data_IF_851051659151
#
_entry.id   IF_851051659151
#
_cell.length_a   1.000
_cell.length_b   1.000
_cell.length_c   1.000
_cell.angle_alpha   90.00
_cell.angle_beta   90.00
_cell.angle_gamma   90.00
#
_symmetry.space_group_name_H-M   'P 1'
#
loop_
_entity.id
_entity.type
_entity.pdbx_description
1 polymer ?
#
# COMPACT_ATOMS: atom_id res chain seq x y z
N UNK A 1 -3.49 -6.38 -66.85
CA UNK A 1 -4.55 -6.19 -66.20
C UNK A 1 -4.04 -5.98 -65.17
N UNK A 2 -3.70 -4.75 -64.28
CA UNK A 2 -3.63 -4.10 -63.26
C UNK A 2 -4.98 -4.50 -61.97
N UNK A 3 -4.28 -5.07 -61.17
CA UNK A 3 -5.52 -5.28 -59.70
C UNK A 3 -5.00 -4.23 -58.43
N UNK A 4 -5.81 -3.08 -59.19
CA UNK A 4 -5.76 -1.97 -57.76
C UNK A 4 -6.73 -2.50 -56.39
N UNK A 5 -5.22 -3.23 -55.54
CA UNK A 5 -6.27 -3.60 -54.64
C UNK A 5 -6.45 -2.07 -53.49
N UNK A 6 -7.97 -1.47 -53.75
CA UNK A 6 -8.51 -0.44 -52.67
C UNK A 6 -8.36 -0.86 -51.58
N UNK A 7 -7.55 -0.48 -51.00
CA UNK A 7 -7.36 -0.64 -49.13
C UNK A 7 -9.09 0.78 -49.07
N UNK A 8 -10.07 0.13 -48.18
CA UNK A 8 -10.66 0.59 -48.07
C UNK A 8 -10.82 0.70 -46.91
N UNK A 9 -9.90 2.03 -46.25
CA UNK A 9 -10.11 2.38 -45.19
C UNK A 9 -11.43 2.52 -44.54
N UNK A 10 -11.90 1.62 -43.70
CA UNK A 10 -12.93 2.12 -42.67
C UNK A 10 -12.55 2.87 -41.53
N UNK A 11 -13.74 4.35 -41.65
CA UNK A 11 -13.20 4.83 -40.46
C UNK A 11 -14.21 4.41 -38.95
N UNK A 12 -13.46 4.03 -38.25
CA UNK A 12 -14.19 3.47 -36.84
C UNK A 12 -13.43 2.04 -36.71
N UNK A 13 -12.43 1.82 -37.21
CA UNK A 13 -12.14 0.49 -36.35
C UNK A 13 -11.39 0.76 -34.56
N UNK A 14 -11.73 1.01 -33.89
CA UNK A 14 -11.41 1.12 -32.54
C UNK A 14 -9.77 0.12 -32.72
N UNK A 15 -8.89 0.47 -32.91
CA UNK A 15 -7.39 -0.57 -33.25
C UNK A 15 -7.73 -0.87 -32.15
N UNK A 16 -7.55 -2.69 -32.07
CA UNK A 16 -7.51 -3.65 -31.00
C UNK A 16 -6.55 -3.41 -29.44
N UNK A 17 -6.94 -2.73 -29.07
CA UNK A 17 -5.84 -3.10 -27.64
C UNK A 17 -4.82 -3.67 -28.19
N UNK A 18 -4.59 -5.07 -28.87
CA UNK A 18 -3.78 -5.69 -29.06
C UNK A 18 -2.61 -5.11 -30.65
N UNK A 19 -3.24 -4.51 -31.33
CA UNK A 19 -3.07 -4.03 -32.53
C UNK A 19 -2.25 -2.84 -32.06
N UNK A 20 -2.58 -1.89 -30.61
CA UNK A 20 -1.77 -1.03 -30.55
C UNK A 20 -0.19 -1.61 -29.24
N UNK A 21 -1.15 -2.40 -28.68
CA UNK A 21 1.04 -2.53 -27.94
C UNK A 21 1.49 -3.77 -28.86
N UNK A 22 1.16 -4.47 -29.44
CA UNK A 22 1.99 -5.20 -29.80
C UNK A 22 2.67 -5.20 -31.17
N UNK A 23 2.20 -3.57 -31.85
CA UNK A 23 2.81 -3.10 -32.89
C UNK A 23 3.96 -2.27 -33.16
N UNK A 24 5.13 -1.95 -33.87
CA UNK A 24 6.16 -1.14 -33.34
C UNK A 24 5.70 0.20 -33.71
N UNK A 25 4.66 0.76 -34.61
CA UNK A 25 4.02 1.81 -34.68
C UNK A 25 3.21 1.99 -33.05
N UNK A 26 1.97 1.40 -32.96
CA UNK A 26 1.34 1.86 -31.59
C UNK A 26 2.33 2.03 -30.47
N UNK A 27 3.17 1.22 -30.31
CA UNK A 27 4.01 1.06 -29.30
C UNK A 27 4.68 2.50 -29.10
N UNK A 28 5.01 2.92 -30.63
CA UNK A 28 5.81 4.26 -30.82
C UNK A 28 4.79 5.43 -30.00
N UNK A 29 3.21 4.54 -30.68
CA UNK A 29 1.97 6.54 -29.85
C UNK A 29 2.05 6.31 -28.73
N UNK A 30 2.57 4.76 -28.18
CA UNK A 30 2.04 4.65 -26.68
C UNK A 30 3.14 5.74 -25.68
N UNK A 31 4.42 5.16 -26.34
CA UNK A 31 5.46 6.06 -25.77
C UNK A 31 5.30 7.37 -25.60
N UNK A 32 4.93 8.47 -27.34
CA UNK A 32 4.71 9.29 -27.19
C UNK A 32 3.92 10.02 -26.29
N UNK A 33 2.44 9.64 -26.30
CA UNK A 33 1.54 9.34 -25.24
C UNK A 33 1.72 10.00 -23.88
N UNK A 34 2.80 8.29 -23.32
CA UNK A 34 3.19 8.76 -21.84
C UNK A 34 3.98 9.81 -21.67
N UNK A 35 5.18 10.49 -22.25
CA UNK A 35 6.16 11.97 -22.63
C UNK A 35 4.66 13.08 -22.07
N UNK A 36 3.72 12.78 -22.98
CA UNK A 36 2.70 13.99 -23.08
C UNK A 36 1.62 13.80 -21.31
N UNK A 37 1.62 12.97 -21.25
CA UNK A 37 0.71 12.25 -19.71
C UNK A 37 1.87 12.84 -18.29
N UNK A 38 3.08 12.41 -18.77
CA UNK A 38 4.07 13.09 -17.67
C UNK A 38 4.39 14.32 -17.79
N UNK A 39 4.17 15.23 -18.91
CA UNK A 39 4.02 16.80 -18.65
C UNK A 39 2.88 17.22 -17.63
N UNK A 40 1.45 16.51 -17.77
CA UNK A 40 0.31 16.94 -16.92
C UNK A 40 0.46 17.05 -15.61
N UNK A 41 0.17 18.37 -15.03
CA UNK A 41 0.94 18.55 -13.16
C UNK A 41 -0.61 18.19 -12.50
N UNK A 42 -1.40 18.47 -13.12
CA UNK A 42 -2.59 18.89 -12.33
C UNK A 42 -3.40 17.85 -12.21
N UNK A 43 -3.59 16.67 -13.79
CA UNK A 43 -4.68 15.42 -14.05
C UNK A 43 -3.48 14.29 -13.56
N UNK A 44 -2.05 14.17 -13.70
CA UNK A 44 -1.54 13.11 -13.10
C UNK A 44 -1.11 13.39 -11.96
N UNK A 45 -1.27 12.07 -11.12
CA UNK A 45 -0.25 12.27 -10.04
C UNK A 45 0.76 12.53 -9.45
N UNK A 46 1.54 13.20 -8.37
CA UNK A 46 3.06 13.93 -8.27
C UNK A 46 3.90 12.56 -8.29
N UNK A 47 3.54 10.84 -8.19
CA UNK A 47 4.43 9.70 -7.86
C UNK A 47 4.47 9.62 -9.58
N UNK A 48 4.01 9.94 -11.08
CA UNK A 48 4.22 9.89 -12.04
C UNK A 48 4.50 10.71 -12.72
N UNK A 49 3.91 12.63 -12.23
CA UNK A 49 4.82 13.61 -13.48
C UNK A 49 6.04 13.81 -13.32
N UNK A 50 6.46 13.86 -14.65
CA UNK A 50 7.48 13.65 -15.06
C UNK A 50 8.53 12.43 -15.16
N UNK A 51 7.82 11.31 -15.01
CA UNK A 51 8.02 9.99 -15.16
C UNK A 51 7.33 9.53 -16.48
N UNK A 52 7.99 9.77 -17.60
CA UNK A 52 7.12 8.86 -18.59
C UNK A 52 7.22 7.38 -18.66
N UNK A 53 8.54 6.47 -18.38
CA UNK A 53 8.47 5.35 -18.08
C UNK A 53 7.04 4.81 -17.09
N UNK A 54 6.86 5.32 -16.11
CA UNK A 54 5.99 5.18 -15.27
C UNK A 54 4.83 5.45 -16.07
N UNK A 55 4.54 6.58 -16.57
CA UNK A 55 3.14 6.64 -17.50
C UNK A 55 3.27 5.72 -18.22
N UNK A 56 4.09 5.58 -18.69
CA UNK A 56 3.98 4.36 -20.01
C UNK A 56 3.50 3.08 -19.61
N UNK A 57 3.82 2.49 -18.38
CA UNK A 57 3.32 1.21 -17.81
C UNK A 57 2.22 1.36 -17.49
N UNK A 58 1.45 2.45 -17.05
CA UNK A 58 0.10 2.93 -16.38
C UNK A 58 -1.13 2.70 -17.78
N UNK A 59 -0.54 3.77 -18.81
CA UNK A 59 -1.07 3.32 -20.37
C UNK A 59 -1.29 2.19 -20.94
N UNK A 60 0.22 1.73 -20.81
CA UNK A 60 -0.43 0.19 -21.28
C UNK A 60 -1.28 -0.57 -20.36
N UNK A 61 -1.37 -0.62 -19.15
CA UNK A 61 -2.28 -1.31 -18.62
C UNK A 61 -3.76 -0.87 -18.63
N UNK A 62 -3.57 -0.07 -18.81
CA UNK A 62 -4.81 1.00 -18.66
C UNK A 62 -5.20 0.74 -20.00
N UNK A 63 -4.64 0.49 -21.51
CA UNK A 63 -5.29 0.25 -22.56
C UNK A 63 -5.39 -1.26 -22.56
N UNK A 64 -5.28 -2.35 -22.03
CA UNK A 64 -5.10 -3.57 -21.44
C UNK A 64 -6.89 -3.94 -20.82
N UNK A 65 -6.89 -3.06 -20.18
CA UNK A 65 -8.40 -2.67 -19.39
C UNK A 65 -9.52 -2.36 -20.21
N UNK A 66 -8.78 -1.84 -21.12
CA UNK A 66 -10.16 -0.58 -22.36
C UNK A 66 -10.20 0.89 -21.55
N UNK A 67 -9.44 0.87 -20.29
CA UNK A 67 -9.51 2.19 -20.08
C UNK A 67 -9.49 3.83 -20.13
N UNK A 68 -9.54 4.88 -19.93
CA UNK A 68 -8.90 5.71 -19.80
C UNK A 68 -7.44 5.77 -19.04
N UNK A 69 -5.89 5.99 -19.27
CA UNK A 69 -4.83 5.86 -19.16
C UNK A 69 -4.83 7.02 -17.71
N UNK A 70 -5.80 8.40 -18.08
CA UNK A 70 -5.29 9.30 -16.90
C UNK A 70 -6.63 9.02 -15.52
N UNK A 71 -7.56 8.49 -16.04
CA UNK A 71 -8.33 7.98 -15.05
C UNK A 71 -7.85 6.65 -14.03
N UNK A 72 -7.01 5.95 -14.53
CA UNK A 72 -6.47 4.63 -14.39
C UNK A 72 -5.23 5.51 -13.44
N UNK A 73 -4.42 6.58 -14.02
CA UNK A 73 -3.29 7.20 -13.27
C UNK A 73 -3.79 7.96 -11.94
N UNK A 74 -5.12 7.78 -11.72
CA UNK A 74 -5.07 9.17 -10.74
C UNK A 74 -5.85 8.23 -9.55
N UNK A 75 -5.94 6.95 -9.84
CA UNK A 75 -6.08 5.63 -8.99
C UNK A 75 -4.99 4.82 -8.80
N UNK A 76 -4.11 5.18 -8.88
CA UNK A 76 -2.48 4.25 -8.70
C UNK A 76 -1.72 5.26 -7.00
N UNK A 77 -1.30 4.89 -6.67
CA UNK A 77 -0.23 5.12 -5.33
C UNK A 77 0.83 4.29 -5.02
N UNK A 78 1.53 4.79 -4.62
CA UNK A 78 3.20 4.13 -4.49
C UNK A 78 3.48 3.77 -2.73
N UNK A 79 4.04 2.67 -2.91
CA UNK A 79 3.94 2.05 -1.42
C UNK A 79 5.41 1.22 -1.28
N UNK A 80 6.23 1.71 -0.48
CA UNK A 80 7.84 1.33 -0.67
C UNK A 80 8.39 1.37 -1.91
N UNK A 81 8.37 2.21 -3.02
CA UNK A 81 8.34 2.28 -4.49
C UNK A 81 7.62 1.48 -5.02
N UNK A 82 6.72 0.69 -5.10
CA UNK A 82 5.85 0.04 -5.63
C UNK A 82 4.78 0.68 -5.81
N UNK A 83 4.54 0.61 -7.45
CA UNK A 83 3.18 1.00 -7.88
C UNK A 83 1.63 -0.06 -7.47
N UNK A 84 0.66 0.67 -6.55
CA UNK A 84 -0.23 -0.09 -6.25
C UNK A 84 -1.37 0.94 -6.91
N UNK A 85 -2.49 0.32 -7.05
CA UNK A 85 -4.14 0.31 -8.08
C UNK A 85 -5.20 0.32 -6.61
N UNK A 86 -6.05 1.42 -6.28
CA UNK A 86 -6.77 1.29 -5.82
C UNK A 86 -7.66 0.43 -5.61
N UNK A 87 -8.71 0.12 -4.65
CA UNK A 87 -9.64 -1.19 -4.36
C UNK A 87 -11.03 -0.59 -5.19
N UNK A 88 -11.01 0.53 -5.52
CA UNK A 88 -11.93 1.18 -6.71
C UNK A 88 -11.98 1.16 -7.65
N UNK A 89 -10.50 1.30 -8.59
CA UNK A 89 -10.02 1.26 -9.51
C UNK A 89 -10.38 -0.68 -9.85
N UNK A 90 -9.73 -1.63 -8.83
CA UNK A 90 -9.68 -3.09 -8.77
C UNK A 90 -11.62 -3.49 -9.57
N UNK A 91 -12.55 -3.00 -8.55
CA UNK A 91 -14.12 -2.81 -8.80
C UNK A 91 -14.79 -2.32 -10.08
N UNK A 92 -13.70 -1.24 -10.68
CA UNK A 92 -14.37 -0.80 -12.09
C UNK A 92 -13.58 -1.56 -12.76
N UNK A 93 -12.40 -2.19 -13.05
CA UNK A 93 -11.91 -3.30 -13.85
C UNK A 93 -12.73 -4.42 -14.07
N UNK A 94 -13.21 -5.36 -13.17
CA UNK A 94 -13.40 -6.51 -12.92
C UNK A 94 -15.25 -6.53 -13.24
N UNK A 95 -15.65 -5.18 -12.80
CA UNK A 95 -17.04 -4.81 -13.49
C UNK A 95 -17.12 -4.64 -14.96
N UNK A 96 -16.68 -4.06 -15.39
CA UNK A 96 -16.32 -3.04 -16.65
C UNK A 96 -15.86 -5.18 -17.38
N UNK A 97 -15.47 -5.84 -16.96
CA UNK A 97 -14.77 -7.03 -18.00
C UNK A 97 -15.88 -7.88 -18.70
N UNK A 98 -14.90 -8.67 -19.71
CA UNK A 98 -15.78 -9.13 -20.61
C UNK A 98 -16.27 -10.64 -20.06
N UNK A 99 -15.85 -10.73 -18.31
CA UNK A 99 -15.69 -11.94 -17.69
C UNK A 99 -17.22 -12.10 -16.94
N UNK A 100 -18.07 -11.05 -16.41
CA UNK A 100 -19.28 -10.84 -15.50
C UNK A 100 -19.89 -10.74 -16.84
N UNK A 101 -21.19 -12.16 -15.87
CA UNK A 101 -22.65 -11.73 -16.58
C UNK A 101 -23.36 -10.48 -16.09
N UNK A 102 -23.15 -10.19 -14.74
CA UNK A 102 -23.65 -9.57 -13.56
C UNK A 102 -22.47 -8.56 -12.87
N UNK A 103 -22.87 -6.96 -13.05
CA UNK A 103 -22.05 -6.80 -12.01
C UNK A 103 -21.79 -7.34 -10.67
N UNK A 104 -20.91 -6.84 -10.06
CA UNK A 104 -20.39 -6.78 -8.89
C UNK A 104 -21.26 -6.33 -7.86
N UNK A 105 -22.22 -7.34 -6.73
CA UNK A 105 -23.11 -7.16 -6.04
C UNK A 105 -22.70 -7.06 -4.25
N UNK A 106 -23.53 -6.67 -3.87
CA UNK A 106 -22.92 -6.05 -1.99
C UNK A 106 -23.79 -6.33 -1.11
N UNK A 107 -24.18 -7.19 -0.14
CA UNK A 107 -25.22 -7.15 1.09
C UNK A 107 -24.20 -7.14 2.30
N UNK A 108 -24.59 -6.24 3.59
CA UNK A 108 -24.06 -5.89 4.57
C UNK A 108 -24.86 -6.73 5.24
N UNK A 109 -24.64 -7.48 6.24
CA UNK A 109 -25.26 -8.17 7.51
C UNK A 109 -25.05 -7.42 9.05
N UNK A 110 -25.52 -7.63 9.96
CA UNK A 110 -25.31 -6.84 11.31
C UNK A 110 -26.00 -5.33 11.89
N UNK A 111 -25.56 -5.41 12.60
CA UNK A 111 -25.77 -3.67 13.07
C UNK A 111 -24.60 -2.75 13.40
N UNK A 112 -24.78 -2.21 12.17
CA UNK A 112 -23.47 -1.33 11.26
C UNK A 112 -23.66 0.32 12.59
N UNK A 113 -24.57 0.42 13.28
CA UNK A 113 -24.87 1.43 14.10
C UNK A 113 -23.47 1.39 15.23
N UNK A 114 -22.98 0.46 15.47
CA UNK A 114 -22.24 -0.22 16.37
C UNK A 114 -20.52 -0.06 16.13
N UNK A 115 -20.22 -0.06 14.95
CA UNK A 115 -19.48 0.12 14.23
C UNK A 115 -18.07 0.58 14.77
N UNK A 116 -16.92 0.38 15.05
CA UNK A 116 -15.83 1.06 16.40
C UNK A 116 -14.60 1.14 15.24
N UNK A 117 -15.22 1.31 13.81
CA UNK A 117 -13.96 1.46 12.85
C UNK A 117 -12.88 0.92 12.45
N UNK A 118 -11.26 1.90 12.82
CA UNK A 118 -10.18 0.91 13.06
C UNK A 118 -9.98 -0.44 13.71
N UNK A 119 -10.45 -0.07 14.56
CA UNK A 119 -10.54 -1.43 16.10
C UNK A 119 -11.55 -2.37 16.27
N UNK A 120 -12.61 -1.97 14.86
CA UNK A 120 -13.80 -3.19 15.26
C UNK A 120 -13.20 -4.11 14.92
N UNK A 121 -13.83 -5.43 15.63
CA UNK A 121 -13.30 -6.82 15.04
C UNK A 121 -14.20 -7.80 15.34
N UNK A 122 -15.54 -7.07 14.62
CA UNK A 122 -16.93 -7.87 14.55
C UNK A 122 -16.73 -8.75 14.07
N UNK A 123 -17.19 -10.03 14.53
CA UNK A 123 -17.48 -11.60 14.09
C UNK A 123 -18.52 -11.27 12.70
N UNK A 124 -19.48 -10.53 12.98
CA UNK A 124 -20.99 -10.11 12.84
C UNK A 124 -21.37 -9.05 11.65
N UNK A 125 -20.58 -8.45 11.87
CA UNK A 125 -20.40 -6.98 10.77
C UNK A 125 -19.62 -7.92 9.68
N UNK A 126 -20.31 -7.87 8.53
CA UNK A 126 -20.07 -8.46 7.43
C UNK A 126 -20.70 -8.12 6.29
N UNK A 127 -20.06 -8.11 4.71
CA UNK A 127 -20.04 -7.73 3.43
C UNK A 127 -19.88 -8.90 3.01
N UNK A 128 -21.10 -9.31 1.81
CA UNK A 128 -21.10 -9.99 0.67
C UNK A 128 -20.67 -10.14 -0.11
N UNK A 129 -19.87 -10.09 -1.33
CA UNK A 129 -19.66 -9.68 -2.35
C UNK A 129 -20.11 -10.47 -3.58
N UNK A 130 -20.93 -10.46 -4.29
CA UNK A 130 -20.86 -11.80 -5.07
C UNK A 130 -21.36 -10.96 -7.04
N UNK A 131 -20.68 -11.98 -7.75
CA UNK A 131 -21.39 -11.51 -9.47
C UNK A 131 -21.23 -13.08 -10.30
N UNK A 132 -21.75 -13.42 -11.01
CA UNK A 132 -21.97 -13.94 -11.83
C UNK A 132 -21.15 -14.03 -13.35
N UNK A 133 -20.16 -15.11 -13.38
CA UNK A 133 -19.71 -15.16 -14.69
C UNK A 133 -20.41 -15.33 -15.36
N UNK A 134 -19.68 -14.94 -16.96
CA UNK A 134 -20.55 -16.07 -18.43
C UNK A 134 -19.98 -17.06 -18.17
N UNK A 135 -21.75 -18.11 -18.61
CA UNK A 135 -21.58 -19.21 -18.83
C UNK A 135 -21.91 -20.08 -17.32
N UNK A 136 -22.17 -19.39 -16.41
CA UNK A 136 -22.32 -19.83 -15.02
C UNK A 136 -23.50 -19.76 -15.00
N UNK A 137 -24.50 -20.47 -14.00
CA UNK A 137 -25.99 -20.91 -13.88
C UNK A 137 -25.99 -19.84 -12.18
N UNK A 138 -24.56 -20.38 -11.38
CA UNK A 138 -24.96 -19.54 -9.78
C UNK A 138 -23.78 -18.92 -9.87
N UNK A 139 -24.35 -17.52 -8.99
CA UNK A 139 -23.22 -16.61 -8.44
C UNK A 139 -21.90 -17.20 -7.51
N UNK A 140 -20.98 -16.47 -8.00
CA UNK A 140 -19.72 -17.03 -7.21
C UNK A 140 -19.79 -15.86 -5.97
N UNK A 141 -19.70 -15.83 -4.45
CA UNK A 141 -19.80 -15.38 -3.45
C UNK A 141 -18.74 -15.74 -2.65
N UNK A 142 -18.47 -14.40 -1.72
CA UNK A 142 -17.54 -14.13 -1.06
C UNK A 142 -17.90 -13.18 0.18
N UNK A 143 -18.09 -13.69 1.51
CA UNK A 143 -18.08 -12.71 3.13
C UNK A 143 -17.22 -12.90 3.77
N UNK A 144 -16.96 -11.54 4.04
CA UNK A 144 -15.78 -11.35 4.89
C UNK A 144 -16.65 -10.35 6.43
N UNK A 145 -16.13 -10.83 7.55
CA UNK A 145 -16.52 -10.03 8.76
C UNK A 145 -15.07 -9.02 9.02
N UNK A 146 -15.44 -7.92 9.94
CA UNK A 146 -14.75 -7.07 10.31
C UNK A 146 -13.41 -7.50 11.22
N UNK A 147 -13.87 -8.46 11.61
CA UNK A 147 -12.70 -9.12 11.89
C UNK A 147 -11.62 -9.77 11.44
N UNK A 148 -11.71 -10.14 9.83
CA UNK A 148 -11.06 -10.77 9.19
C UNK A 148 -10.45 -9.77 7.96
N UNK A 149 -10.66 -8.36 8.55
CA UNK A 149 -9.89 -6.74 7.99
C UNK A 149 -8.47 -7.13 8.76
N UNK A 150 -7.47 -7.10 7.95
CA UNK A 150 -6.27 -7.22 8.54
C UNK A 150 -5.64 -5.76 8.54
N UNK A 151 -4.97 -5.27 7.56
CA UNK A 151 -4.42 -4.30 8.15
C UNK A 151 -5.31 -2.67 7.11
N UNK A 152 -5.15 -1.98 8.52
CA UNK A 152 -6.44 -0.64 8.10
C UNK A 152 -5.77 0.49 8.34
N UNK A 153 -4.68 0.96 7.17
CA UNK A 153 -4.08 2.27 7.28
C UNK A 153 -4.54 3.72 6.47
N UNK A 154 -5.91 3.46 6.07
CA UNK A 154 -6.88 4.41 5.85
C UNK A 154 -7.92 5.07 6.60
N UNK A 155 -7.45 6.32 6.87
CA UNK A 155 -8.51 6.93 7.50
C UNK A 155 -9.64 6.91 7.69
N UNK A 156 -10.12 5.88 6.25
CA UNK A 156 -11.98 6.19 5.71
C UNK A 156 -12.25 4.98 6.54
N UNK A 157 -11.33 4.04 7.02
CA UNK A 157 -11.73 2.66 8.32
C UNK A 157 -12.69 3.47 9.46
N UNK A 158 -12.78 4.66 9.81
CA UNK A 158 -13.21 5.92 10.82
C UNK A 158 -14.08 6.15 10.30
N UNK A 159 -14.23 6.65 9.05
CA UNK A 159 -15.39 7.59 8.49
C UNK A 159 -16.09 6.49 8.27
N UNK A 160 -15.62 5.67 6.82
CA UNK A 160 -16.57 4.70 6.38
C UNK A 160 -16.37 3.07 6.55
N UNK A 161 -16.34 2.63 7.23
CA UNK A 161 -15.53 1.05 7.59
C UNK A 161 -16.54 -0.19 6.65
N UNK A 162 -17.79 0.56 6.40
CA UNK A 162 -18.64 0.37 5.62
C UNK A 162 -18.58 -0.64 4.64
N UNK A 163 -18.04 0.40 3.69
CA UNK A 163 -17.35 0.73 2.44
C UNK A 163 -16.26 0.17 2.57
N UNK A 164 -15.10 0.72 3.31
CA UNK A 164 -13.70 0.08 2.90
C UNK A 164 -13.61 -1.74 3.39
N UNK A 165 -14.87 -2.01 3.98
CA UNK A 165 -14.82 -3.79 4.01
C UNK A 165 -15.27 -4.09 2.75
N UNK A 166 -16.26 -3.43 2.20
CA UNK A 166 -16.44 -3.66 0.81
C UNK A 166 -15.38 -3.68 -0.24
N UNK A 167 -14.71 -2.89 0.09
CA UNK A 167 -13.65 -2.82 -0.92
C UNK A 167 -12.74 -3.71 -1.09
N UNK A 168 -12.23 -3.65 0.44
CA UNK A 168 -11.80 -5.49 0.69
C UNK A 168 -12.41 -6.89 0.43
N UNK A 169 -13.04 -7.05 0.11
CA UNK A 169 -13.94 -8.19 -0.37
C UNK A 169 -14.20 -8.25 -1.54
N UNK A 170 -14.39 -7.10 -2.63
CA UNK A 170 -14.32 -7.45 -3.59
C UNK A 170 -12.62 -7.40 -4.40
N UNK A 171 -11.69 -7.00 -3.67
CA UNK A 171 -9.99 -7.31 -4.17
C UNK A 171 -10.05 -8.97 -3.78
N UNK A 172 -10.61 -9.13 -2.31
CA UNK A 172 -10.18 -10.87 -1.92
C UNK A 172 -11.13 -11.75 -3.37
N UNK A 173 -12.38 -11.42 -3.76
CA UNK A 173 -13.41 -12.21 -4.58
C UNK A 173 -12.75 -11.74 -5.93
N UNK A 174 -11.93 -10.65 -6.24
CA UNK A 174 -11.20 -10.46 -8.08
C UNK A 174 -10.10 -11.42 -7.73
N UNK A 175 -9.60 -11.50 -6.53
CA UNK A 175 -8.36 -12.07 -6.70
C UNK A 175 -8.65 -14.00 -7.02
N UNK A 176 -9.87 -14.29 -6.34
CA UNK A 176 -9.72 -15.57 -6.31
C UNK A 176 -10.72 -16.02 -7.70
N UNK A 177 -11.45 -15.19 -8.15
CA UNK A 177 -12.53 -15.56 -9.49
C UNK A 177 -12.44 -14.31 -10.68
N UNK A 178 -11.34 -13.62 -10.82
CA UNK A 178 -10.76 -13.16 -11.98
C UNK A 178 -10.04 -12.35 -11.68
N UNK A 179 -8.53 -13.28 -11.71
CA UNK A 179 -7.07 -12.89 -11.93
C UNK A 179 -6.69 -13.12 -12.84
N UNK A 180 -7.14 -13.35 -14.17
CA UNK A 180 -7.29 -13.13 -15.35
C UNK A 180 -7.41 -11.51 -15.90
N UNK A 181 -8.59 -11.18 -14.91
CA UNK A 181 -8.48 -9.45 -15.77
C UNK A 181 -7.42 -8.94 -14.73
N UNK A 182 -7.30 -9.56 -13.15
CA UNK A 182 -6.44 -8.62 -12.65
C UNK A 182 -5.01 -8.45 -12.69
N UNK A 183 -4.54 -9.81 -13.64
CA UNK A 183 -2.99 -10.00 -13.67
C UNK A 183 -1.87 -9.44 -13.13
N UNK A 184 -1.91 -9.91 -11.92
CA UNK A 184 -1.00 -9.42 -10.55
C UNK A 184 -1.16 -7.98 -10.46
N UNK A 185 -1.83 -7.08 -10.87
CA UNK A 185 -1.91 -6.27 -10.57
C UNK A 185 -1.90 -5.36 -8.67
N UNK A 186 -1.60 -5.05 -8.08
CA UNK A 186 -1.50 -4.85 -6.27
C UNK A 186 -2.49 -3.70 -5.92
N UNK A 187 -3.08 -3.46 -4.43
CA UNK A 187 -3.37 -2.62 -3.90
C UNK A 187 -2.32 -2.10 -3.01
N UNK A 188 -2.38 -1.16 -2.64
CA UNK A 188 -1.61 -0.30 -1.65
C UNK A 188 -1.74 -1.52 -0.16
N UNK A 189 -2.71 -1.76 0.18
CA UNK A 189 -2.82 -2.44 1.45
C UNK A 189 -2.06 -4.01 1.48
N UNK A 190 -1.84 -4.68 0.35
CA UNK A 190 -1.63 -5.77 -0.06
C UNK A 190 0.13 -6.07 -0.35
N UNK A 191 0.41 -4.63 -0.64
CA UNK A 191 2.24 -3.94 -1.09
C UNK A 191 2.79 -4.14 0.32
N UNK A 192 1.67 -3.02 1.14
CA UNK A 192 2.09 -3.18 2.74
C UNK A 192 2.09 -4.67 3.94
N UNK A 193 1.12 -5.42 3.37
CA UNK A 193 0.99 -6.95 3.78
C UNK A 193 2.33 -7.71 3.58
N UNK A 194 2.97 -7.46 1.94
CA UNK A 194 3.91 -8.26 1.05
C UNK A 194 5.31 -7.54 2.18
N UNK A 195 5.29 -6.45 2.59
CA UNK A 195 7.03 -5.90 2.98
C UNK A 195 7.61 -7.05 3.91
N UNK A 196 8.34 -7.32 3.30
CA UNK A 196 9.21 -8.29 4.37
C UNK A 196 9.23 -8.12 5.74
N UNK A 197 8.42 -9.33 6.28
CA UNK A 197 9.32 -9.72 7.69
C UNK A 197 10.25 -10.10 7.78
N UNK A 198 11.52 -9.64 8.86
CA UNK A 198 12.79 -9.80 8.28
C UNK A 198 12.66 -11.46 8.56
N UNK A 199 13.13 -12.34 7.50
CA UNK A 199 13.31 -13.81 7.50
C UNK A 199 13.96 -13.73 8.68
N UNK A 200 13.65 -14.71 9.67
CA UNK A 200 14.22 -15.14 10.82
C UNK A 200 14.75 -16.27 10.33
N UNK A 201 16.21 -16.34 10.43
CA UNK A 201 17.39 -17.65 9.88
C UNK A 201 17.04 -18.66 11.01
N UNK A 202 16.29 -19.46 11.10
CA UNK A 202 16.09 -20.73 11.90
C UNK A 202 17.17 -21.71 11.58
N UNK A 203 18.45 -21.63 10.78
CA UNK A 203 18.85 -22.45 11.16
C UNK A 203 19.41 -22.76 12.33
N UNK A 204 19.22 -24.19 13.81
CA UNK A 204 20.03 -24.47 14.22
C UNK A 204 21.61 -24.11 13.72
N UNK A 205 22.26 -23.48 14.52
CA UNK A 205 24.06 -23.38 14.73
C UNK A 205 23.89 -25.22 14.51
N UNK A 206 25.00 -24.93 13.89
CA UNK A 206 25.93 -26.70 13.55
C UNK A 206 26.14 -26.67 15.45
N UNK A 207 25.97 -28.01 15.84
CA UNK A 207 26.69 -28.41 17.49
C UNK A 207 28.39 -28.23 17.11
N UNK A 208 29.08 -27.32 16.66
CA UNK A 208 30.46 -27.78 16.51
C UNK A 208 31.58 -27.72 18.38
N UNK A 209 31.77 -29.13 18.71
CA UNK A 209 32.43 -29.28 20.07
C UNK A 209 33.43 -28.93 20.38
N UNK A 210 33.50 -27.05 20.40
CA UNK A 210 34.35 -26.09 20.73
C UNK A 210 33.94 -25.69 21.85
N UNK A 211 33.09 -26.02 22.24
CA UNK A 211 32.44 -25.79 23.95
C UNK A 211 33.16 -25.87 25.12
N UNK A 212 33.81 -26.86 24.94
CA UNK A 212 34.42 -27.90 25.94
C UNK A 212 35.76 -27.10 26.49
N UNK A 213 36.83 -26.61 25.53
CA UNK A 213 38.01 -26.11 26.21
C UNK A 213 37.94 -23.90 26.68
N UNK A 214 36.84 -23.97 26.37
CA UNK A 214 36.55 -22.32 27.28
C UNK A 214 36.14 -22.61 28.91
N UNK A 215 35.84 -23.87 29.57
CA UNK A 215 35.65 -23.85 30.74
C UNK A 215 36.60 -23.99 31.91
N UNK A 216 37.92 -23.52 31.28
CA UNK A 216 38.70 -23.50 32.10
C UNK A 216 39.65 -22.07 32.81
N UNK A 217 39.13 -21.21 31.81
CA UNK A 217 39.86 -19.80 31.99
C UNK A 217 38.99 -18.77 32.41
N UNK A 218 38.14 -18.78 33.79
CA UNK A 218 37.08 -17.82 33.81
C UNK A 218 37.83 -16.86 34.68
N UNK A 219 37.78 -15.46 34.03
CA UNK A 219 37.38 -14.43 34.93
C UNK A 219 36.17 -13.27 34.80
N UNK A 220 35.38 -13.02 35.84
CA UNK A 220 34.12 -12.65 35.62
C UNK A 220 34.45 -10.88 35.09
N UNK A 221 34.14 -10.84 33.90
CA UNK A 221 33.66 -9.42 33.41
C UNK A 221 31.94 -9.37 33.06
N UNK A 222 31.62 -7.81 33.23
CA UNK A 222 30.19 -7.72 32.99
C UNK A 222 30.13 -7.74 31.59
N UNK A 223 29.46 -8.46 31.27
CA UNK A 223 28.64 -8.84 30.04
C UNK A 223 27.61 -7.22 29.88
N UNK A 224 28.31 -5.81 29.13
CA UNK A 224 27.25 -4.92 28.39
C UNK A 224 26.86 -5.74 27.24
N UNK A 225 25.36 -5.97 27.29
CA UNK A 225 24.98 -6.30 25.50
C UNK A 225 25.28 -5.25 24.75
N UNK A 226 26.33 -5.56 23.84
CA UNK A 226 26.42 -4.98 22.44
C UNK A 226 25.26 -5.06 21.66
N UNK A 227 24.03 -4.55 21.31
CA UNK A 227 22.96 -4.42 20.46
C UNK A 227 23.35 -3.53 19.75
N UNK A 228 24.19 -4.46 18.26
CA UNK A 228 24.69 -3.41 16.87
C UNK A 228 23.86 -2.72 16.50
N UNK A 229 24.07 -1.45 16.95
CA UNK A 229 23.52 -0.58 16.62
C UNK A 229 23.39 -0.84 14.31
N UNK A 230 22.70 -0.66 13.45
CA UNK A 230 22.83 0.17 12.76
C UNK A 230 22.56 1.42 13.05
N UNK A 231 23.18 2.10 12.15
CA UNK A 231 23.56 3.73 11.66
C UNK A 231 22.13 4.14 10.80
N UNK A 232 21.02 4.33 11.44
CA UNK A 232 19.59 5.65 11.57
C UNK A 232 20.24 6.47 10.88
N UNK A 233 20.42 6.54 9.64
CA UNK A 233 21.01 7.45 8.94
C UNK A 233 19.93 8.97 8.51
N UNK A 234 19.02 8.71 9.10
CA UNK A 234 17.88 10.34 9.18
C UNK A 234 18.53 11.28 9.49
N UNK A 235 18.08 12.30 8.82
CA UNK A 235 18.84 13.40 8.74
C UNK A 235 18.31 14.43 9.83
N UNK A 236 18.45 15.21 10.77
CA UNK A 236 18.25 15.94 12.00
C UNK A 236 17.04 16.48 12.07
N UNK A 237 16.23 17.21 10.30
CA UNK A 237 15.04 17.53 10.54
C UNK A 237 13.55 16.23 10.45
N UNK A 238 14.84 15.13 10.01
CA UNK A 238 13.23 13.86 9.75
C UNK A 238 13.20 13.47 11.50
N UNK A 239 14.36 13.81 12.18
CA UNK A 239 14.09 13.19 13.56
C UNK A 239 13.62 13.98 14.23
N UNK A 240 13.82 15.36 14.08
CA UNK A 240 13.08 15.96 15.02
C UNK A 240 11.32 16.27 14.65
N UNK A 241 10.60 16.09 13.54
CA UNK A 241 9.63 15.91 13.16
C UNK A 241 9.05 15.08 13.50
N UNK A 242 9.69 13.55 13.43
CA UNK A 242 9.42 12.30 14.00
C UNK A 242 9.33 12.71 15.36
N UNK A 243 9.92 13.42 16.14
CA UNK A 243 9.67 13.41 17.92
C UNK A 243 8.44 14.50 18.20
N UNK A 244 8.58 14.95 17.36
CA UNK A 244 7.60 15.94 17.44
C UNK A 244 6.10 15.69 17.47
N UNK A 245 5.64 14.84 16.26
CA UNK A 245 4.74 14.01 16.13
C UNK A 245 4.46 12.69 17.04
N UNK A 246 5.34 12.28 17.38
CA UNK A 246 5.39 11.23 18.39
C UNK A 246 4.97 12.21 19.56
N UNK A 247 5.50 12.59 19.91
CA UNK A 247 5.48 13.26 21.63
C UNK A 247 3.96 13.66 22.08
N UNK A 248 2.89 14.05 21.37
CA UNK A 248 1.60 13.76 22.19
C UNK A 248 1.39 12.04 22.40
N UNK A 249 1.55 11.02 21.80
CA UNK A 249 1.06 10.17 21.74
C UNK A 249 1.88 9.25 23.35
N UNK A 250 2.81 9.77 23.82
CA UNK A 250 3.57 9.00 25.28
C UNK A 250 2.62 9.67 26.37
N UNK A 251 2.25 8.52 26.45
CA UNK A 251 1.38 8.21 27.92
C UNK A 251 2.38 8.44 29.45
N UNK A 252 3.07 8.26 29.37
CA UNK A 252 4.03 8.22 30.79
C UNK A 252 5.32 8.95 30.41
N UNK A 253 5.70 9.57 31.64
CA UNK A 253 7.40 10.54 31.76
C UNK A 253 8.29 9.82 31.21
N UNK A 254 8.43 8.52 31.39
CA UNK A 254 9.31 7.84 31.46
C UNK A 254 9.84 7.20 30.22
N UNK A 255 8.66 6.82 29.24
CA UNK A 255 8.63 6.37 27.48
C UNK A 255 8.74 7.90 27.20
N UNK A 256 8.12 9.62 27.05
CA UNK A 256 8.87 10.51 26.90
C UNK A 256 10.52 10.49 26.86
N UNK A 257 10.82 10.57 28.50
CA UNK A 257 12.24 10.24 28.86
C UNK A 257 13.34 9.97 28.32
N UNK A 258 12.82 8.36 27.52
CA UNK A 258 13.71 7.75 26.57
C UNK A 258 13.30 7.54 25.66
N UNK A 259 12.42 8.40 24.51
CA UNK A 259 12.53 8.97 23.40
C UNK A 259 13.09 10.08 23.12
N UNK A 260 12.93 11.46 23.85
CA UNK A 260 13.48 12.32 24.35
C UNK A 260 15.42 12.07 24.21
N UNK A 261 16.13 11.46 25.51
CA UNK A 261 17.47 10.84 24.88
C UNK A 261 17.90 10.63 24.10
N UNK A 262 17.27 9.64 23.36
CA UNK A 262 17.47 9.47 21.62
C UNK A 262 17.67 10.46 20.90
N UNK A 263 17.04 11.33 20.85
CA UNK A 263 16.40 12.33 20.14
C UNK A 263 17.77 13.58 20.71
N UNK A 264 17.69 13.74 22.18
CA UNK A 264 18.62 14.94 22.19
C UNK A 264 20.29 14.60 21.73
N UNK A 265 20.40 13.39 22.01
CA UNK A 265 21.77 12.51 21.54
C UNK A 265 22.19 12.54 20.10
N UNK A 266 21.01 12.54 19.03
CA UNK A 266 21.36 13.00 17.53
C UNK A 266 21.01 14.36 17.26
N UNK A 267 21.03 14.94 18.13
CA UNK A 267 20.74 16.34 17.33
C UNK A 267 22.32 17.17 18.07
N UNK A 268 22.86 16.36 18.84
CA UNK A 268 23.54 16.94 19.70
C UNK A 268 24.43 18.12 18.99
N UNK A 269 24.65 17.83 17.99
CA UNK A 269 25.59 19.06 17.22
C UNK A 269 24.56 19.96 16.27
N UNK A 270 23.14 20.18 16.34
CA UNK A 270 22.49 21.00 15.87
C UNK A 270 21.41 21.97 17.24
N UNK A 271 22.00 22.77 17.59
CA UNK A 271 21.50 23.44 18.85
C UNK A 271 20.32 24.13 18.28
N UNK A 272 19.95 24.37 17.02
CA UNK A 272 18.57 24.91 16.97
C UNK A 272 17.56 23.59 17.04
N UNK A 273 17.48 22.54 16.27
CA UNK A 273 16.63 21.82 16.45
C UNK A 273 16.53 20.71 17.98
N UNK A 274 17.87 20.95 18.66
CA UNK A 274 17.73 20.42 20.23
C UNK A 274 16.88 21.37 20.65
N UNK A 275 17.05 22.81 20.52
CA UNK A 275 16.49 23.47 21.54
C UNK A 275 14.48 23.75 21.21
N UNK A 276 14.33 23.24 19.60
CA UNK A 276 12.88 23.10 19.31
C UNK A 276 12.59 21.74 20.01
N UNK A 277 13.12 20.31 20.04
CA UNK A 277 13.29 19.37 20.86
C UNK A 277 12.85 19.36 21.81
N UNK A 278 13.70 20.05 22.78
CA UNK A 278 13.34 20.65 24.15
C UNK A 278 12.21 20.95 24.69
N UNK A 279 11.97 21.99 23.85
CA UNK A 279 10.69 23.14 24.26
C UNK A 279 8.94 21.57 24.18
N UNK A 280 9.19 20.61 22.85
CA UNK A 280 8.34 20.12 23.03
C UNK A 280 7.89 18.83 24.03
N UNK A 281 9.42 18.68 24.00
CA UNK A 281 9.81 17.26 25.35
C UNK A 281 9.21 17.76 27.02
N UNK A 282 9.44 19.25 27.16
CA UNK A 282 9.03 20.17 28.39
C UNK A 282 7.90 20.29 28.54
N UNK A 283 7.03 20.47 27.27
CA UNK A 283 5.46 21.06 27.47
C UNK A 283 4.80 19.51 27.62
N UNK A 284 5.25 18.64 26.68
CA UNK A 284 4.54 17.17 27.28
C UNK A 284 4.63 16.69 28.13
N UNK A 285 5.93 16.69 28.88
CA UNK A 285 6.29 16.43 30.34
C UNK A 285 5.56 17.02 31.41
N UNK A 286 5.43 18.23 31.54
CA UNK A 286 4.78 19.30 32.27
C UNK A 286 3.13 18.98 32.11
N UNK A 287 2.18 18.73 30.67
CA UNK A 287 1.34 18.33 30.85
C UNK A 287 0.92 16.50 31.22
N UNK A 288 1.81 15.99 31.43
CA UNK A 288 1.96 14.64 31.53
C UNK A 288 1.73 14.35 33.14
N UNK A 289 2.31 15.78 34.15
CA UNK A 289 2.48 15.70 35.22
C UNK A 289 1.68 16.64 35.68
N UNK A 290 0.76 17.50 34.95
CA UNK A 290 -0.52 18.04 35.76
C UNK A 290 -1.73 17.08 35.91
N UNK A 291 -1.60 15.91 35.16
CA UNK A 291 -3.36 15.15 35.23
C UNK A 291 -3.32 15.09 36.59
N UNK A 292 -4.53 15.01 37.11
CA UNK A 292 -4.75 14.60 38.45
C UNK A 292 -5.15 13.19 38.44
N UNK A 293 -4.54 12.01 39.04
CA UNK A 293 -5.06 10.99 39.01
C UNK A 293 -6.07 10.27 39.28
#
# INVERSE_FOLDING_TARGET
MSNDIAVTQQPGATVGTAAAIFSPEGMNQLVRFAELMAQSKATVPAHLAGKPSDCLAVTMQAAQWGMNPFAVAQKTHVVNGTLGYEAQLVNAVVSSSNLLATRLNYRWDGDWSKVSGKTDKSPVLTVTVWATLKGEAEPRTLTISMQQAGVRNSPLWEQDPRQQLAYLCVKRWARLHAPDVLLGVYTPDELQETSPRVERDITPPASTGAGMNKMINAKPEQQQEERGKKSDEREPEEILSAFTDAAMGYNTVDALDNAYKYVAKKLANDDDRLGKATDVYTIRRDELNEIPV
#
